data_IF_691016403159
#
_entry.id   IF_691016403159
#
_cell.length_a   1.000
_cell.length_b   1.000
_cell.length_c   1.000
_cell.angle_alpha   90.00
_cell.angle_beta   90.00
_cell.angle_gamma   90.00
#
_symmetry.space_group_name_H-M   'P 1'
#
loop_
_entity.id
_entity.type
_entity.pdbx_description
1 polymer ?
#
# COMPACT_ATOMS: atom_id res chain seq x y z
N UNK A 1 10.80 -6.18 -23.79
CA UNK A 1 9.27 -6.42 -23.04
C UNK A 1 8.29 -6.34 -23.46
N UNK A 2 7.31 -7.01 -22.55
CA UNK A 2 5.89 -7.14 -23.21
C UNK A 2 5.00 -6.29 -22.59
N UNK A 3 3.98 -5.29 -22.78
CA UNK A 3 3.45 -4.15 -22.07
C UNK A 3 2.91 -5.07 -20.78
N UNK A 4 2.59 -5.98 -20.81
CA UNK A 4 2.18 -7.32 -19.69
C UNK A 4 3.17 -6.92 -18.55
N UNK A 5 4.32 -7.18 -19.11
CA UNK A 5 5.74 -7.28 -18.35
C UNK A 5 5.70 -6.00 -17.70
N UNK A 6 5.82 -5.12 -18.63
CA UNK A 6 5.78 -3.27 -17.91
C UNK A 6 5.25 -3.25 -16.75
N UNK A 7 3.80 -3.39 -16.75
CA UNK A 7 2.21 -3.29 -15.96
C UNK A 7 2.80 -3.71 -14.85
N UNK A 8 2.76 -5.30 -14.89
CA UNK A 8 3.13 -5.89 -13.81
C UNK A 8 4.46 -5.61 -12.98
N UNK A 9 5.32 -4.80 -13.35
CA UNK A 9 6.73 -4.47 -12.41
C UNK A 9 5.90 -3.38 -12.42
N UNK A 10 5.50 -2.11 -12.99
CA UNK A 10 5.36 -1.19 -12.16
C UNK A 10 4.14 -1.29 -11.12
N UNK A 11 3.86 -1.98 -11.32
CA UNK A 11 2.60 -2.45 -10.07
C UNK A 11 3.39 -2.71 -8.81
N UNK A 12 4.15 -4.15 -9.11
CA UNK A 12 5.15 -4.51 -8.09
C UNK A 12 5.93 -3.62 -7.65
N UNK A 13 6.69 -2.74 -8.02
CA UNK A 13 7.77 -1.86 -7.48
C UNK A 13 6.76 -0.49 -6.97
N UNK A 14 5.51 -0.62 -7.21
CA UNK A 14 5.09 0.44 -6.36
C UNK A 14 4.81 -0.11 -5.03
N UNK A 15 4.51 -1.61 -5.03
CA UNK A 15 4.24 -2.21 -3.59
C UNK A 15 5.74 -2.90 -2.94
N UNK A 16 6.60 -2.29 -3.54
CA UNK A 16 8.27 -2.83 -2.84
C UNK A 16 8.69 -1.54 -2.06
N UNK A 17 8.12 -0.39 -2.41
CA UNK A 17 8.60 1.02 -2.46
C UNK A 17 8.23 0.88 -0.74
N UNK A 18 9.15 2.31 -0.28
CA UNK A 18 8.87 2.81 1.11
C UNK A 18 8.03 4.36 1.20
N UNK A 19 7.80 4.59 2.47
CA UNK A 19 6.99 5.83 2.64
C UNK A 19 7.75 6.92 1.89
N UNK A 20 7.79 7.91 1.58
CA UNK A 20 8.26 8.98 0.99
C UNK A 20 9.18 8.76 -0.11
N UNK A 21 9.29 7.55 -0.88
CA UNK A 21 10.04 7.26 -2.23
C UNK A 21 8.89 8.21 -3.43
N UNK A 22 9.60 8.65 -4.10
CA UNK A 22 9.10 9.30 -5.67
C UNK A 22 8.76 8.32 -6.32
N UNK A 23 7.95 8.01 -7.12
CA UNK A 23 7.17 7.79 -8.20
C UNK A 23 8.21 7.78 -9.60
N UNK A 24 8.76 6.07 -10.09
CA UNK A 24 9.94 6.92 -11.05
C UNK A 24 8.93 7.17 -12.42
N UNK A 25 8.01 6.80 -12.13
CA UNK A 25 7.43 6.83 -13.38
C UNK A 25 6.77 7.92 -14.16
N UNK A 26 6.92 8.91 -13.03
CA UNK A 26 6.09 10.08 -13.15
C UNK A 26 6.66 10.89 -14.09
N UNK A 27 6.23 12.09 -15.17
CA UNK A 27 6.21 12.37 -15.87
C UNK A 27 7.07 11.37 -17.63
N UNK A 28 7.11 10.23 -16.91
CA UNK A 28 7.15 9.29 -18.03
C UNK A 28 6.10 8.40 -18.86
N UNK A 29 5.63 8.38 -18.47
CA UNK A 29 3.95 7.22 -18.62
C UNK A 29 2.95 7.58 -17.02
N UNK A 30 1.79 8.40 -17.55
CA UNK A 30 0.68 8.30 -17.06
C UNK A 30 0.07 6.93 -16.23
N UNK A 31 0.01 5.99 -17.53
CA UNK A 31 -0.39 4.53 -17.05
C UNK A 31 0.63 3.93 -15.71
N UNK A 32 1.57 4.30 -16.31
CA UNK A 32 2.78 3.35 -15.42
C UNK A 32 2.46 3.80 -14.30
N UNK A 33 2.86 5.38 -13.65
CA UNK A 33 2.64 6.09 -12.58
C UNK A 33 1.83 5.64 -12.17
N UNK A 34 0.38 5.56 -12.28
CA UNK A 34 -0.61 4.86 -11.93
C UNK A 34 -0.67 3.55 -11.17
N UNK A 35 -0.12 2.70 -11.96
CA UNK A 35 -0.09 1.14 -11.70
C UNK A 35 1.02 1.19 -10.24
N UNK A 36 2.08 1.67 -10.41
CA UNK A 36 3.18 2.30 -9.28
C UNK A 36 2.66 3.20 -7.87
N UNK A 37 1.60 3.67 -8.12
CA UNK A 37 0.82 4.38 -7.40
C UNK A 37 -0.15 3.48 -6.17
N UNK A 38 -0.98 2.07 -7.09
CA UNK A 38 -1.87 1.06 -6.37
C UNK A 38 -1.05 0.65 -6.00
N UNK A 39 0.19 -0.04 -6.69
CA UNK A 39 1.41 -0.92 -5.75
C UNK A 39 1.64 -0.06 -4.03
N UNK A 40 1.78 0.99 -4.26
CA UNK A 40 2.14 2.06 -3.65
C UNK A 40 1.09 2.24 -1.92
N UNK A 41 -0.36 2.57 -2.37
CA UNK A 41 -1.00 2.82 -1.66
C UNK A 41 -1.46 1.23 -1.17
N UNK A 42 -1.43 0.63 -2.04
CA UNK A 42 -1.42 -1.15 -0.78
C UNK A 42 -0.37 -1.46 0.19
N UNK A 43 0.36 -1.19 -0.36
CA UNK A 43 2.19 -1.25 0.69
C UNK A 43 1.54 -0.14 2.03
N UNK A 44 1.37 1.06 1.71
CA UNK A 44 0.71 2.09 2.90
C UNK A 44 -0.47 1.15 3.78
N UNK A 45 -1.18 1.09 2.84
CA UNK A 45 -2.34 0.28 3.74
C UNK A 45 -2.12 -1.12 4.47
N UNK A 46 -1.46 -1.85 3.78
CA UNK A 46 -1.11 -3.20 4.83
C UNK A 46 -0.24 -2.73 6.05
N UNK A 47 1.22 -1.72 5.69
CA UNK A 47 1.45 -1.25 6.94
C UNK A 47 1.02 -0.39 7.82
N UNK A 48 -0.04 0.18 7.64
CA UNK A 48 -0.73 1.08 8.73
C UNK A 48 -1.48 0.19 9.48
N UNK A 49 -2.25 -0.82 8.93
CA UNK A 49 -3.29 -1.33 9.27
C UNK A 49 -2.44 -2.93 10.25
N UNK A 50 -1.17 -3.30 10.19
CA UNK A 50 -0.33 -4.37 10.38
C UNK A 50 0.33 -3.47 12.02
N UNK A 51 0.49 -1.90 12.15
CA UNK A 51 1.45 -1.34 12.87
C UNK A 51 1.12 -1.32 13.76
N UNK A 52 2.00 -1.77 15.28
CA UNK A 52 1.59 -1.55 16.71
C UNK A 52 0.99 -0.94 17.05
N UNK A 53 0.52 0.35 16.71
CA UNK A 53 -0.45 1.58 17.24
C UNK A 53 -2.20 0.89 16.67
N UNK A 54 -1.75 0.55 15.05
CA UNK A 54 -3.55 -0.01 14.88
C UNK A 54 -3.92 -1.47 15.33
N UNK A 55 -3.00 -2.26 15.88
CA UNK A 55 -3.46 -3.37 16.73
C UNK A 55 -3.50 -3.36 17.69
N UNK A 56 -3.19 -2.11 18.59
CA UNK A 56 -3.63 -1.73 20.14
C UNK A 56 -4.70 -1.06 19.95
N UNK A 57 -5.06 -0.53 19.05
CA UNK A 57 -6.48 0.21 18.72
C UNK A 57 -7.61 -0.90 18.04
N UNK A 58 -6.89 -2.02 17.61
CA UNK A 58 -8.05 -2.52 17.28
C UNK A 58 -8.31 -3.70 18.40
N UNK A 59 -7.46 -4.11 18.85
CA UNK A 59 -7.41 -5.02 20.72
C UNK A 59 -8.28 -4.14 21.46
N UNK A 60 -8.36 -3.23 21.84
CA UNK A 60 -9.07 -2.27 22.88
C UNK A 60 -10.42 -2.09 22.32
N UNK A 61 -10.33 -2.00 21.04
CA UNK A 61 -11.82 -1.81 20.34
C UNK A 61 -12.25 -2.74 20.36
N UNK A 62 -11.75 -4.10 20.38
CA UNK A 62 -12.59 -5.32 20.33
C UNK A 62 -13.02 -5.59 22.18
N UNK A 63 -12.29 -5.70 22.88
CA UNK A 63 -12.14 -5.69 24.13
C UNK A 63 -13.22 -4.93 24.71
N UNK A 64 -13.81 -3.69 24.14
CA UNK A 64 -15.04 -2.53 24.37
C UNK A 64 -16.41 -3.40 24.26
N UNK A 65 -16.23 -3.89 23.07
CA UNK A 65 -17.79 -4.48 22.35
C UNK A 65 -18.02 -5.67 23.00
N UNK A 66 -16.62 -6.74 23.75
CA UNK A 66 -16.97 -8.06 24.38
C UNK A 66 -17.45 -7.24 25.66
N UNK A 67 -17.24 -6.54 26.26
CA UNK A 67 -17.76 -5.75 27.36
C UNK A 67 -19.44 -5.33 27.70
N UNK A 68 -19.80 -5.03 26.48
CA UNK A 68 -21.08 -4.65 26.47
C UNK A 68 -22.50 -5.84 25.59
N UNK A 69 -21.77 -6.75 25.69
CA UNK A 69 -22.81 -8.16 25.42
C UNK A 69 -22.84 -8.79 26.25
#
# INVERSE_FOLDING_TARGET
MTKRAEYTLALYEGSLAEPGDRNPYDGRSLLLAQLWMRGYQRMLRVRNNTGPAMRKYLAARAAAAQSSS
#
